data_IF_930630317253
#
_entry.id   IF_930630317253
#
_cell.length_a   1.000
_cell.length_b   1.000
_cell.length_c   1.000
_cell.angle_alpha   90.00
_cell.angle_beta   90.00
_cell.angle_gamma   90.00
#
_symmetry.space_group_name_H-M   'P 1'
#
loop_
_entity.id
_entity.type
_entity.pdbx_description
1 polymer ?
#
# COMPACT_ATOMS: atom_id res chain seq x y z
N UNK A 1 -8.44 -4.61 -14.25
CA UNK A 1 -8.43 -3.95 -12.91
C UNK A 1 -7.09 -4.37 -12.11
N UNK A 2 -6.57 -4.20 -11.52
CA UNK A 2 -4.94 -4.19 -10.95
C UNK A 2 -4.31 -3.71 -10.59
N UNK A 3 -3.96 -3.66 -9.39
CA UNK A 3 -3.17 -2.55 -8.76
C UNK A 3 -1.88 -1.87 -9.23
N UNK A 4 -1.19 -1.01 -9.37
CA UNK A 4 -0.38 -1.13 -10.53
C UNK A 4 0.61 0.23 -9.78
N UNK A 5 1.66 0.41 -9.25
CA UNK A 5 2.80 0.86 -9.20
C UNK A 5 4.17 1.53 -9.95
N UNK A 6 4.01 2.41 -10.19
CA UNK A 6 5.54 3.55 -10.92
C UNK A 6 6.26 3.76 -9.70
N UNK A 7 7.67 3.29 -9.72
CA UNK A 7 8.60 3.27 -8.76
C UNK A 7 9.23 4.47 -8.59
N UNK A 8 9.44 5.26 -9.94
CA UNK A 8 10.30 5.98 -10.51
C UNK A 8 9.61 7.73 -9.79
N UNK A 9 8.23 7.74 -9.27
CA UNK A 9 7.53 8.28 -8.96
C UNK A 9 6.82 8.52 -6.98
N UNK A 10 7.76 6.97 -7.12
CA UNK A 10 7.75 6.64 -5.69
C UNK A 10 8.78 7.20 -4.60
N UNK A 11 8.05 7.97 -3.08
CA UNK A 11 8.46 8.38 -2.15
C UNK A 11 8.82 7.71 -1.22
N UNK A 12 8.57 6.37 -0.88
CA UNK A 12 8.34 5.56 0.08
C UNK A 12 7.84 5.90 1.27
N UNK A 13 7.13 7.13 1.57
CA UNK A 13 6.13 7.87 2.48
C UNK A 13 5.75 6.68 3.55
N UNK A 14 4.95 6.31 2.92
CA UNK A 14 4.00 4.54 3.81
C UNK A 14 2.55 5.12 3.70
N UNK A 15 2.23 6.30 3.18
CA UNK A 15 0.97 6.92 3.63
C UNK A 15 -0.04 5.47 2.83
N UNK A 16 0.02 5.14 1.63
CA UNK A 16 -0.78 4.24 0.99
C UNK A 16 -0.79 2.99 1.88
N UNK A 17 0.22 2.98 2.50
CA UNK A 17 0.30 1.65 3.30
C UNK A 17 -0.64 1.64 4.65
N UNK A 18 -0.28 2.61 5.01
CA UNK A 18 -1.60 2.72 6.38
C UNK A 18 -2.73 2.98 5.97
N UNK A 19 -3.19 3.89 5.02
CA UNK A 19 -4.38 4.24 4.44
C UNK A 19 -5.23 2.81 4.08
N UNK A 20 -4.53 1.85 3.51
CA UNK A 20 -5.03 0.68 3.22
C UNK A 20 -5.96 -0.33 4.00
N UNK A 21 -7.44 -0.22 4.02
CA UNK A 21 -8.38 -0.72 4.68
C UNK A 21 -7.94 -2.04 5.21
N UNK A 22 -7.57 -2.87 4.25
CA UNK A 22 -7.08 -4.59 4.11
C UNK A 22 -5.61 -4.28 5.20
N UNK A 23 -5.04 -3.79 4.60
CA UNK A 23 -3.70 -3.68 5.54
C UNK A 23 -3.92 -3.77 7.06
N UNK A 24 -4.85 -2.51 7.37
CA UNK A 24 -5.68 -2.00 8.71
C UNK A 24 -6.07 -3.59 9.99
N UNK A 25 -6.38 -3.96 8.65
CA UNK A 25 -7.41 -5.35 8.81
C UNK A 25 -6.77 -6.52 9.18
N UNK A 26 -5.41 -6.58 8.18
CA UNK A 26 -4.30 -7.57 8.56
C UNK A 26 -3.60 -7.53 9.68
N UNK A 27 -2.74 -6.17 9.77
CA UNK A 27 -1.90 -5.88 11.17
C UNK A 27 -2.75 -4.89 11.74
N UNK A 28 -2.31 -5.03 13.24
CA UNK A 28 -2.63 -4.18 14.13
C UNK A 28 -1.53 -3.42 13.93
N UNK A 29 -0.50 -3.45 13.97
CA UNK A 29 0.76 -2.39 14.03
C UNK A 29 0.76 -1.06 12.48
N UNK A 30 -0.04 -1.57 10.96
CA UNK A 30 -0.65 -1.08 10.61
C UNK A 30 -1.68 -0.21 10.63
N UNK A 31 -2.61 -0.80 11.24
CA UNK A 31 -3.52 0.25 12.03
C UNK A 31 -3.16 1.41 13.04
N UNK A 32 -2.16 1.12 13.67
CA UNK A 32 -1.60 2.29 14.23
C UNK A 32 -0.75 2.55 14.11
N UNK A 33 -0.54 2.98 12.55
CA UNK A 33 0.55 3.60 11.82
C UNK A 33 2.04 3.32 11.57
N UNK A 34 2.43 2.30 11.74
CA UNK A 34 3.57 1.34 12.16
C UNK A 34 3.56 0.32 10.77
N UNK A 35 4.25 0.00 10.32
CA UNK A 35 4.90 -0.95 9.34
C UNK A 35 4.61 -2.22 9.40
N UNK A 36 4.15 -2.90 9.16
CA UNK A 36 3.21 -4.67 9.02
C UNK A 36 4.77 -5.40 9.42
N UNK A 37 4.39 -6.58 10.20
CA UNK A 37 5.02 -7.57 10.80
C UNK A 37 4.94 -8.89 9.61
N UNK A 38 4.56 -8.88 8.61
CA UNK A 38 4.11 -10.07 7.65
C UNK A 38 4.11 -9.27 6.52
N UNK A 39 4.17 -10.47 5.49
CA UNK A 39 3.67 -10.09 4.15
C UNK A 39 2.65 -10.21 3.87
N UNK A 40 1.83 -10.89 4.36
CA UNK A 40 0.45 -10.92 4.39
C UNK A 40 -0.53 -9.55 4.15
N UNK A 41 0.18 -8.46 4.11
CA UNK A 41 -0.47 -7.13 3.66
C UNK A 41 -0.67 -7.29 2.22
N UNK A 42 -1.38 -6.53 1.93
CA UNK A 42 -1.53 -5.65 0.32
C UNK A 42 -0.01 -5.25 0.02
N UNK A 43 0.50 -4.10 0.50
CA UNK A 43 1.23 -3.30 -0.04
C UNK A 43 2.17 -2.86 1.08
N UNK A 44 3.46 -2.82 1.06
CA UNK A 44 4.40 -2.60 2.26
C UNK A 44 5.55 -1.58 1.56
N UNK A 45 5.95 -0.82 2.43
CA UNK A 45 7.41 -0.08 2.08
C UNK A 45 8.64 -0.99 2.56
N UNK A 46 9.69 -1.40 1.23
CA UNK A 46 10.78 -2.09 1.12
C UNK A 46 11.58 -1.74 0.31
N UNK A 47 12.96 -1.17 1.36
CA UNK A 47 14.12 -0.75 0.48
C UNK A 47 13.50 0.85 -0.04
N UNK A 48 12.69 1.29 0.67
CA UNK A 48 12.63 2.79 0.39
C UNK A 48 11.15 3.04 -0.50
N UNK A 49 11.19 2.12 -1.24
CA UNK A 49 9.48 1.98 -2.14
C UNK A 49 8.49 1.22 -1.71
N UNK A 50 7.78 1.06 -2.58
CA UNK A 50 6.18 0.67 -2.60
C UNK A 50 6.58 -0.83 -3.10
N UNK A 51 6.25 -2.16 -2.45
CA UNK A 51 6.04 -3.00 -2.85
C UNK A 51 4.93 -3.55 -2.33
N UNK A 52 4.02 -4.42 -3.90
CA UNK A 52 2.78 -5.09 -4.11
C UNK A 52 3.17 -6.76 -3.51
N UNK A 53 2.75 -7.32 -2.04
CA UNK A 53 3.04 -8.35 -1.29
C UNK A 53 2.16 -9.52 -1.59
N UNK A 54 0.96 -9.05 -1.30
CA UNK A 54 -0.66 -9.69 -1.70
C UNK A 54 -1.28 -9.66 -2.46
N UNK A 55 -0.96 -9.08 -3.93
CA UNK A 55 -2.26 -8.39 -4.38
C UNK A 55 -3.78 -9.15 -4.57
N UNK A 56 -3.60 -10.88 -4.64
CA UNK A 56 -5.19 -11.35 -4.18
C UNK A 56 -5.77 -10.77 -3.42
N UNK A 57 -5.40 -10.11 -2.05
CA UNK A 57 -6.02 -9.66 -1.21
C UNK A 57 -6.67 -8.07 -1.28
N UNK A 58 -5.99 -7.61 -2.37
CA UNK A 58 -6.49 -5.67 -3.29
C UNK A 58 -7.92 -6.03 -3.41
N UNK A 59 -9.01 -5.03 -2.86
CA UNK A 59 -10.36 -5.28 -3.25
C UNK A 59 -10.59 -4.52 -4.18
N UNK A 60 -9.61 -3.54 -4.82
CA UNK A 60 -9.58 -2.53 -5.66
C UNK A 60 -10.26 -1.14 -5.16
N UNK A 61 -10.43 -1.01 -4.27
CA UNK A 61 -10.99 0.39 -3.84
C UNK A 61 -10.53 1.86 -4.01
N UNK A 62 -9.35 2.21 -4.26
CA UNK A 62 -8.86 2.81 -4.75
C UNK A 62 -8.30 3.89 -3.80
N UNK A 63 -8.41 4.07 -2.28
CA UNK A 63 -8.22 4.61 -1.41
C UNK A 63 -6.33 4.93 -1.01
N UNK A 64 -5.55 4.04 -1.69
CA UNK A 64 -4.20 4.41 -1.78
C UNK A 64 -3.88 5.37 -3.17
N UNK A 65 -4.62 5.01 -4.00
CA UNK A 65 -4.67 6.28 -5.13
C UNK A 65 -4.95 7.42 -4.57
N UNK A 66 -5.97 7.59 -3.70
CA UNK A 66 -6.42 9.14 -3.19
C UNK A 66 -5.73 10.06 -2.48
N UNK A 67 -5.23 8.95 -1.55
CA UNK A 67 -4.11 9.42 -1.17
C UNK A 67 -2.60 9.62 -1.35
N UNK A 68 -2.17 9.08 -2.65
CA UNK A 68 -0.78 9.22 -3.29
C UNK A 68 -0.52 10.89 -3.33
N UNK A 69 0.35 11.55 -3.05
CA UNK A 69 0.48 12.69 -3.58
C UNK A 69 1.25 12.99 -4.85
N UNK A 70 1.57 12.03 -5.20
CA UNK A 70 2.92 12.02 -6.74
C UNK A 70 2.22 11.06 -7.48
N UNK A 71 1.10 10.38 -7.34
CA UNK A 71 0.75 9.72 -8.34
C UNK A 71 1.52 8.35 -8.90
N UNK A 72 2.06 7.89 -7.52
CA UNK A 72 2.61 6.34 -7.91
C UNK A 72 2.13 5.24 -7.90
N UNK A 73 0.57 5.38 -7.45
CA UNK A 73 -0.04 4.13 -7.29
C UNK A 73 -1.50 4.26 -7.95
N UNK A 74 -2.14 3.48 -8.59
CA UNK A 74 -3.45 3.19 -9.34
C UNK A 74 -4.08 2.19 -9.86
N UNK A 75 -5.65 2.29 -9.85
CA UNK A 75 -6.09 0.87 -10.24
C UNK A 75 -6.64 1.19 -11.93
N UNK A 76 -5.79 -0.03 -12.44
CA UNK A 76 -6.21 -0.22 -13.83
C UNK A 76 -6.85 -1.57 -14.10
#
# INVERSE_FOLDING_TARGET
>A
MELKVNQDNCLGCGICVIACPVNASISPENAGGNGAKTDEVVIMVENGFIKIFSPDKCELCGTCQMFCPVNAIWIE
#
